data_IF_502792653282
#
_entry.id   IF_502792653282
#
_cell.length_a   1.000
_cell.length_b   1.000
_cell.length_c   1.000
_cell.angle_alpha   90.00
_cell.angle_beta   90.00
_cell.angle_gamma   90.00
#
_symmetry.space_group_name_H-M   'P 1'
#
loop_
_entity.id
_entity.type
_entity.pdbx_description
1 polymer ?
#
# COMPACT_ATOMS: atom_id res chain seq x y z
N UNK A 1 1.65 5.78 -9.19
CA UNK A 1 1.53 5.42 -8.04
C UNK A 1 1.13 3.81 -7.99
N UNK A 2 1.82 2.81 -7.74
CA UNK A 2 1.55 1.38 -7.21
C UNK A 2 1.25 1.17 -5.97
N UNK A 3 0.56 0.09 -5.18
CA UNK A 3 0.30 0.49 -3.77
C UNK A 3 0.41 -0.88 -3.50
N UNK A 4 1.27 -1.56 -2.77
CA UNK A 4 1.64 -3.56 -2.02
C UNK A 4 0.88 -2.89 -0.59
N UNK A 5 0.04 -4.27 -0.96
CA UNK A 5 -0.60 -4.16 0.76
C UNK A 5 -0.39 -5.36 1.24
N UNK A 6 0.10 -6.28 2.30
CA UNK A 6 0.16 -7.02 3.09
C UNK A 6 -1.07 -7.23 4.04
N UNK A 7 -1.93 -8.01 3.79
CA UNK A 7 -3.45 -7.93 4.31
C UNK A 7 -3.23 -9.17 5.47
N UNK A 8 -3.54 -8.51 6.43
CA UNK A 8 -3.44 -9.82 7.45
C UNK A 8 -5.07 -9.64 7.85
N UNK A 9 -5.56 -10.98 7.77
CA UNK A 9 -6.62 -10.79 8.10
C UNK A 9 -7.35 -12.30 9.11
N UNK A 10 -8.44 -12.39 9.14
CA UNK A 10 -8.72 -13.62 10.21
C UNK A 10 -9.57 -14.39 9.29
N UNK A 11 -9.92 -15.25 8.52
CA UNK A 11 -10.59 -15.96 7.58
C UNK A 11 -12.09 -15.85 7.98
N UNK A 12 -13.45 -15.21 7.30
CA UNK A 12 -14.75 -14.98 7.93
C UNK A 12 -14.91 -14.33 8.65
N UNK A 13 -14.11 -13.10 9.40
CA UNK A 13 -14.17 -12.37 10.21
C UNK A 13 -14.00 -10.72 9.82
N UNK A 14 -12.92 -10.60 8.75
CA UNK A 14 -12.09 -9.44 8.34
C UNK A 14 -12.74 -9.05 6.92
N UNK A 15 -12.66 -8.25 6.79
CA UNK A 15 -12.73 -7.56 5.58
C UNK A 15 -11.19 -8.05 4.55
N UNK A 16 -11.06 -8.34 3.30
CA UNK A 16 -10.48 -8.39 2.37
C UNK A 16 -10.26 -7.05 1.75
N UNK A 17 -8.66 -6.58 1.79
CA UNK A 17 -8.47 -5.42 0.99
C UNK A 17 -8.75 -5.31 -0.73
N UNK A 18 -8.42 -6.34 -0.88
CA UNK A 18 -8.62 -6.76 -2.48
C UNK A 18 -10.16 -6.57 -3.33
N UNK A 19 -11.05 -6.40 -2.26
CA UNK A 19 -12.56 -6.16 -2.67
C UNK A 19 -12.91 -5.51 -2.41
N UNK A 20 -14.27 -4.72 -3.19
CA UNK A 20 -14.69 -3.05 -3.34
C UNK A 20 -16.02 -3.63 -2.16
N UNK A 21 -15.98 -2.09 -1.72
CA UNK A 21 -17.51 -2.25 -0.61
C UNK A 21 -18.22 -2.71 -0.99
N UNK A 22 -18.94 -1.98 -2.40
CA UNK A 22 -19.83 -2.78 -3.12
C UNK A 22 -19.68 -3.04 -4.50
N UNK A 23 -20.44 -3.87 -5.26
CA UNK A 23 -19.69 -4.35 -6.51
C UNK A 23 -19.85 -3.42 -7.56
N UNK A 24 -18.44 -2.91 -8.42
CA UNK A 24 -18.31 -1.99 -9.29
C UNK A 24 -19.38 -1.45 -10.30
N UNK A 25 -20.37 -2.84 -10.31
CA UNK A 25 -21.09 -2.47 -10.97
C UNK A 25 -22.52 -1.30 -10.47
N UNK A 26 -22.46 -1.58 -9.07
CA UNK A 26 -23.46 -0.74 -8.69
C UNK A 26 -22.81 0.50 -7.91
N UNK A 27 -21.36 0.64 -7.93
CA UNK A 27 -20.85 1.83 -7.60
C UNK A 27 -19.68 1.38 -8.12
N UNK A 28 -19.30 2.43 -9.94
CA UNK A 28 -18.30 2.53 -10.24
C UNK A 28 -16.88 3.01 -9.77
N UNK A 29 -17.57 4.32 -8.98
CA UNK A 29 -16.66 5.42 -8.52
C UNK A 29 -15.87 5.15 -6.95
N UNK A 30 -16.03 4.04 -6.68
CA UNK A 30 -15.07 3.53 -5.56
C UNK A 30 -13.45 3.57 -5.97
N UNK A 31 -12.47 3.76 -5.04
CA UNK A 31 -10.95 3.71 -5.43
C UNK A 31 -11.00 1.96 -6.34
N UNK A 32 -10.95 1.08 -5.31
CA UNK A 32 -10.66 -0.29 -5.56
C UNK A 32 -11.23 -0.35 -7.14
N UNK A 33 -12.54 -0.08 -7.51
CA UNK A 33 -12.89 -0.38 -8.63
C UNK A 33 -12.04 0.53 -9.78
N UNK A 34 -11.38 1.85 -9.65
CA UNK A 34 -10.76 3.08 -10.61
C UNK A 34 -9.51 2.24 -10.79
N UNK A 35 -8.95 2.09 -10.06
CA UNK A 35 -7.27 2.03 -9.47
C UNK A 35 -6.45 0.43 -9.15
N UNK A 36 -7.64 -0.49 -9.52
CA UNK A 36 -7.38 -2.07 -9.24
C UNK A 36 -6.38 -2.51 -9.31
N UNK A 37 -5.74 -2.09 -10.65
CA UNK A 37 -4.31 -2.52 -11.31
C UNK A 37 -3.29 -1.95 -11.25
N UNK A 38 -3.40 -0.76 -10.26
CA UNK A 38 -2.42 -0.51 -9.49
C UNK A 38 -2.04 -0.78 -7.87
N UNK A 39 -3.37 -1.75 -7.95
CA UNK A 39 -3.31 -2.22 -6.36
C UNK A 39 -2.70 -3.46 -6.29
N UNK A 40 -1.49 -4.41 -5.43
CA UNK A 40 -1.03 -5.49 -5.38
C UNK A 40 -1.18 -6.17 -4.11
N UNK A 41 -2.05 -6.86 -3.90
CA UNK A 41 -2.50 -7.47 -2.53
C UNK A 41 -1.68 -9.02 -1.92
N UNK A 42 -1.30 -8.78 -1.07
CA UNK A 42 -0.35 -10.09 0.21
C UNK A 42 -1.47 -10.34 0.55
N UNK A 43 -2.51 -11.43 0.53
CA UNK A 43 -3.14 -11.81 1.26
C UNK A 43 -2.49 -12.71 2.46
N UNK A 44 -2.28 -13.03 3.74
CA UNK A 44 -1.74 -14.10 5.08
C UNK A 44 -3.15 -13.83 6.53
N UNK A 45 -3.22 -15.09 6.19
CA UNK A 45 -3.61 -15.92 8.14
C UNK A 45 -3.08 -14.92 8.63
N UNK A 46 -4.08 -13.87 9.38
CA UNK A 46 -3.32 -13.08 11.32
C UNK A 46 -3.02 -14.25 11.99
N UNK A 47 -3.34 -15.25 11.59
CA UNK A 47 -2.68 -16.73 12.74
C UNK A 47 -0.90 -16.54 12.45
N UNK A 48 -0.81 -16.78 11.33
CA UNK A 48 1.06 -16.27 10.90
C UNK A 48 1.37 -15.12 10.92
N UNK A 49 1.14 -13.69 11.18
CA UNK A 49 1.30 -12.66 11.68
C UNK A 49 2.20 -12.51 12.87
N UNK A 50 3.49 -12.27 12.45
CA UNK A 50 4.43 -12.43 13.62
C UNK A 50 4.30 -10.66 13.92
N UNK A 51 4.05 -9.70 13.70
CA UNK A 51 3.73 -8.21 14.03
C UNK A 51 4.34 -7.70 12.66
N UNK A 52 4.62 -5.96 13.03
CA UNK A 52 4.74 -5.13 11.81
C UNK A 52 6.06 -5.24 11.14
N UNK A 53 7.01 -5.62 11.90
CA UNK A 53 8.71 -6.06 11.37
C UNK A 53 8.50 -7.32 10.40
N UNK A 54 7.63 -8.51 10.12
CA UNK A 54 7.45 -9.34 9.18
C UNK A 54 6.38 -8.81 8.20
N UNK A 55 5.33 -8.10 8.54
CA UNK A 55 4.31 -7.52 7.57
C UNK A 55 5.83 -6.42 6.54
N UNK A 56 6.52 -5.51 7.33
CA UNK A 56 7.38 -4.61 6.12
C UNK A 56 8.42 -5.48 5.31
N UNK A 57 8.97 -6.45 5.81
CA UNK A 57 9.91 -7.60 5.41
C UNK A 57 9.03 -8.30 3.97
N UNK A 58 8.14 -8.59 4.18
CA UNK A 58 6.92 -9.25 3.40
C UNK A 58 6.31 -7.97 2.24
N UNK A 59 6.10 -6.78 2.57
CA UNK A 59 5.90 -5.88 1.61
C UNK A 59 7.28 -5.32 1.17
N UNK A 60 8.25 -5.21 1.36
CA UNK A 60 10.01 -5.21 0.73
C UNK A 60 10.00 -6.31 -0.53
N UNK A 61 9.69 -7.29 -0.42
CA UNK A 61 9.55 -8.47 -1.30
C UNK A 61 8.49 -8.47 -2.66
N UNK A 62 7.32 -7.15 -2.32
CA UNK A 62 6.61 -6.57 -3.51
C UNK A 62 7.07 -5.60 -4.19
N UNK A 63 8.11 -5.25 -3.69
CA UNK A 63 9.34 -3.86 -4.35
C UNK A 63 9.38 -4.82 -6.03
N UNK A 64 9.48 -3.53 -7.10
CA UNK A 64 9.43 -4.34 -8.73
C UNK A 64 10.36 -3.58 -9.28
N UNK A 65 11.65 -2.56 -8.44
CA UNK A 65 12.15 -1.93 -9.25
C UNK A 65 11.82 -0.22 -9.44
N UNK A 66 10.71 -0.03 -8.73
CA UNK A 66 10.25 1.78 -8.50
C UNK A 66 11.67 2.50 -8.23
N UNK A 67 11.45 3.42 -8.58
CA UNK A 67 12.15 4.68 -8.86
C UNK A 67 12.51 5.28 -7.10
N UNK A 68 11.58 5.45 -7.05
CA UNK A 68 10.72 5.63 -5.30
C UNK A 68 10.25 4.89 -4.43
N UNK A 69 10.17 4.31 -3.29
CA UNK A 69 9.59 3.12 -2.87
C UNK A 69 9.24 4.15 -1.58
N UNK A 70 8.09 3.76 -0.76
CA UNK A 70 7.52 4.18 0.88
C UNK A 70 6.84 3.06 1.28
N UNK A 71 6.89 3.03 2.74
CA UNK A 71 6.07 1.95 3.21
C UNK A 71 5.57 2.91 4.70
N UNK A 72 4.34 2.60 4.23
CA UNK A 72 3.28 3.37 5.08
C UNK A 72 2.26 2.44 5.96
N UNK A 73 2.22 3.08 7.14
CA UNK A 73 1.20 2.63 8.28
C UNK A 73 -0.69 2.59 7.70
N UNK A 74 -1.52 0.84 7.46
CA UNK A 74 -2.85 0.99 6.93
C UNK A 74 -3.48 2.35 7.19
N UNK A 75 -3.27 2.96 8.00
CA UNK A 75 -4.54 3.78 8.78
C UNK A 75 -4.24 5.34 8.67
N UNK A 76 -3.10 5.63 7.43
CA UNK A 76 -3.11 6.73 7.52
C UNK A 76 -3.59 7.34 5.81
N UNK A 77 -4.25 8.45 5.92
CA UNK A 77 -4.23 9.70 5.07
C UNK A 77 -3.10 10.48 4.68
N UNK A 78 -2.96 10.63 3.24
CA UNK A 78 -2.10 11.84 2.56
C UNK A 78 -3.12 12.88 1.92
N UNK A 79 -2.30 13.76 2.37
CA UNK A 79 -2.90 15.23 1.89
C UNK A 79 -2.52 15.51 0.10
N UNK A 80 -2.78 15.84 -0.34
CA UNK A 80 -2.67 16.25 -1.98
C UNK A 80 -1.41 16.41 -2.03
N UNK A 81 -0.39 15.96 -3.06
CA UNK A 81 1.00 16.35 -3.80
C UNK A 81 1.79 16.34 -2.54
N UNK A 82 1.44 15.41 -1.37
CA UNK A 82 2.50 15.29 -0.50
C UNK A 82 3.58 14.21 -0.85
N UNK A 83 3.52 13.69 -1.80
CA UNK A 83 4.48 12.57 -2.24
C UNK A 83 5.52 13.19 -3.43
N UNK A 84 4.84 14.17 -4.10
CA UNK A 84 5.70 15.26 -4.83
C UNK A 84 6.63 16.22 -4.13
N UNK A 85 5.91 16.55 -2.84
CA UNK A 85 6.65 17.60 -2.12
C UNK A 85 7.96 16.94 -1.33
N UNK A 86 7.84 15.17 -0.91
CA UNK A 86 8.70 14.96 -0.19
C UNK A 86 9.45 14.41 -1.12
N UNK A 87 9.36 14.01 -2.75
CA UNK A 87 10.61 13.92 -3.43
C UNK A 87 11.18 15.13 -3.69
N UNK A 88 10.54 16.11 -4.08
CA UNK A 88 11.15 17.57 -4.37
C UNK A 88 12.75 18.07 -3.56
N UNK A 89 12.32 17.41 -2.05
CA UNK A 89 12.77 17.67 -1.01
C UNK A 89 13.96 16.93 -0.99
N UNK A 90 13.81 15.35 -0.81
CA UNK A 90 15.18 14.91 -1.30
C UNK A 90 16.04 15.26 -2.14
N UNK A 91 15.22 15.02 -3.15
CA UNK A 91 16.13 15.29 -4.51
C UNK A 91 17.14 17.20 -4.13
N UNK A 92 16.69 18.22 -3.62
CA UNK A 92 16.94 19.21 -3.41
C UNK A 92 17.69 19.27 -2.52
N UNK A 93 18.53 17.91 -1.76
CA UNK A 93 19.86 18.03 -0.72
C UNK A 93 20.85 17.70 -1.90
N UNK A 94 21.06 16.82 -3.21
CA UNK A 94 21.57 16.23 -4.03
C UNK A 94 22.62 15.06 -3.17
N UNK A 95 21.96 14.28 -2.43
CA UNK A 95 22.26 13.10 -1.63
C UNK A 95 21.48 12.18 -1.61
N UNK A 96 21.32 10.95 -2.74
CA UNK A 96 20.94 9.78 -2.42
C UNK A 96 20.42 9.27 -0.57
N UNK A 97 21.26 9.78 0.15
CA UNK A 97 21.04 8.63 1.31
C UNK A 97 20.73 9.83 2.19
N UNK A 98 20.13 11.05 1.76
CA UNK A 98 19.14 12.18 2.34
C UNK A 98 18.40 11.63 3.68
N UNK A 99 18.17 11.63 5.03
CA UNK A 99 17.19 11.67 5.87
C UNK A 99 16.25 12.44 6.28
#
# INVERSE_FOLDING_TARGET
>A
VRVGVVDQIVPDEDFSCESPIKPCDDDPDQALCKHRDAVDVYQMDAIYAVGPVFARHVGHRMYRGEYYAMQSDAHVTFTKGWDVDIIDQQESTGDEMAV
#
